data_IF_100270097079
#
_entry.id   IF_100270097079
#
_cell.length_a   1.000
_cell.length_b   1.000
_cell.length_c   1.000
_cell.angle_alpha   90.00
_cell.angle_beta   90.00
_cell.angle_gamma   90.00
#
_symmetry.space_group_name_H-M   'P 1'
#
loop_
_entity.id
_entity.type
_entity.pdbx_description
1 polymer ?
#
# COMPACT_ATOMS: atom_id res chain seq x y z
N UNK A 1 -6.45 -25.76 28.54
CA UNK A 1 -6.87 -25.09 27.87
C UNK A 1 -7.36 -23.64 28.72
N UNK A 2 -7.18 -22.58 28.62
CA UNK A 2 -7.05 -20.90 29.71
C UNK A 2 -8.44 -20.92 29.33
N UNK A 3 -8.99 -19.94 30.36
CA UNK A 3 -10.70 -19.73 30.27
C UNK A 3 -10.29 -18.84 29.33
N UNK A 4 -9.23 -18.11 28.93
CA UNK A 4 -9.33 -17.17 28.10
C UNK A 4 -9.75 -17.09 26.23
N UNK A 5 -8.59 -18.38 26.40
CA UNK A 5 -9.18 -19.22 24.64
C UNK A 5 -10.23 -19.99 24.11
N UNK A 6 -11.10 -20.17 25.56
CA UNK A 6 -12.59 -20.67 25.24
C UNK A 6 -13.20 -19.94 25.04
N UNK A 7 -13.09 -18.18 25.86
CA UNK A 7 -13.70 -17.31 25.47
C UNK A 7 -13.69 -17.02 24.34
N UNK A 8 -12.93 -17.02 23.36
CA UNK A 8 -12.26 -16.23 22.03
C UNK A 8 -12.83 -17.10 21.23
N UNK A 9 -13.09 -18.45 21.46
CA UNK A 9 -13.80 -19.75 19.97
C UNK A 9 -14.43 -19.59 20.48
N UNK A 10 -15.52 -19.10 21.81
CA UNK A 10 -16.86 -19.04 21.94
C UNK A 10 -17.30 -18.49 21.16
N UNK A 11 -16.75 -17.06 21.44
CA UNK A 11 -17.56 -15.70 20.91
C UNK A 11 -17.57 -15.94 19.17
N UNK A 12 -16.42 -16.13 18.83
CA UNK A 12 -16.48 -16.84 17.24
C UNK A 12 -17.78 -17.57 16.90
N UNK A 13 -17.56 -18.85 17.84
CA UNK A 13 -18.54 -19.46 17.40
C UNK A 13 -20.15 -19.10 17.20
N UNK A 14 -20.15 -18.68 18.59
CA UNK A 14 -21.98 -17.95 18.51
C UNK A 14 -21.97 -16.78 17.78
N UNK A 15 -21.12 -16.28 16.81
CA UNK A 15 -21.24 -14.83 15.91
C UNK A 15 -21.36 -15.32 14.87
N UNK A 16 -22.45 -15.05 13.92
CA UNK A 16 -22.33 -15.39 12.63
C UNK A 16 -21.28 -14.10 11.37
N UNK A 17 -21.40 -13.12 12.29
CA UNK A 17 -20.62 -12.36 11.44
C UNK A 17 -19.15 -12.41 11.95
N UNK A 18 -18.54 -12.86 12.93
CA UNK A 18 -17.27 -13.61 13.08
C UNK A 18 -16.81 -14.69 12.33
N UNK A 19 -17.91 -15.44 12.23
CA UNK A 19 -17.45 -17.12 11.52
C UNK A 19 -17.25 -16.26 9.82
N UNK A 20 -18.18 -15.35 9.80
CA UNK A 20 -17.81 -15.33 8.15
C UNK A 20 -16.58 -13.98 7.84
N UNK A 21 -16.35 -13.29 9.06
CA UNK A 21 -15.19 -12.88 8.90
C UNK A 21 -13.61 -13.80 8.65
N UNK A 22 -13.78 -15.01 9.48
CA UNK A 22 -12.96 -15.94 9.11
C UNK A 22 -12.70 -16.71 8.61
N UNK A 23 -13.81 -16.73 7.40
CA UNK A 23 -13.85 -17.15 6.41
C UNK A 23 -13.06 -15.90 5.04
N UNK A 24 -13.32 -14.59 4.99
CA UNK A 24 -12.99 -13.95 4.27
C UNK A 24 -11.43 -13.70 4.76
N UNK A 25 -10.87 -13.45 5.89
CA UNK A 25 -9.21 -13.82 6.24
C UNK A 25 -8.62 -14.75 5.73
N UNK A 26 -9.53 -16.03 5.56
CA UNK A 26 -8.71 -16.73 4.90
C UNK A 26 -8.93 -17.22 3.40
N UNK A 27 -9.93 -16.53 2.87
CA UNK A 27 -9.78 -16.48 1.45
C UNK A 27 -8.88 -15.05 0.91
N UNK A 28 -8.02 -14.55 1.64
CA UNK A 28 -7.59 -13.22 1.42
C UNK A 28 -6.22 -13.87 1.22
N UNK A 29 -6.14 -14.62 2.75
CA UNK A 29 -4.18 -15.25 2.49
C UNK A 29 -4.44 -16.57 1.44
N UNK A 30 -5.58 -17.09 0.98
CA UNK A 30 -4.98 -18.04 -0.15
C UNK A 30 -4.96 -17.43 -1.20
N UNK A 31 -5.64 -16.35 -1.78
CA UNK A 31 -5.61 -14.71 -3.04
C UNK A 31 -4.31 -14.48 -2.26
N UNK A 32 -3.28 -13.89 -1.68
CA UNK A 32 -2.15 -13.53 -1.13
C UNK A 32 -1.39 -14.71 -1.38
N UNK A 33 -1.23 -16.05 -0.93
CA UNK A 33 -0.51 -17.16 -1.65
C UNK A 33 -0.03 -17.31 -2.39
N UNK A 34 -1.21 -17.10 -3.75
CA UNK A 34 -1.11 -17.29 -5.18
C UNK A 34 -0.24 -16.09 -5.81
N UNK A 35 -0.99 -15.27 -5.10
CA UNK A 35 -0.70 -13.73 -6.22
C UNK A 35 1.18 -13.20 -5.51
N UNK A 36 1.65 -14.13 -4.30
CA UNK A 36 2.97 -14.46 -4.19
C UNK A 36 3.55 -15.27 -4.93
N UNK A 37 3.03 -16.34 -5.12
CA UNK A 37 3.50 -17.43 -5.88
C UNK A 37 3.89 -17.03 -7.40
N UNK A 38 3.26 -15.90 -7.69
CA UNK A 38 3.30 -15.61 -9.14
C UNK A 38 4.30 -14.69 -9.32
N UNK A 39 4.73 -13.71 -7.87
CA UNK A 39 5.24 -12.57 -7.90
C UNK A 39 6.83 -13.03 -7.02
N UNK A 40 7.17 -14.31 -6.88
CA UNK A 40 8.24 -14.94 -6.68
C UNK A 40 10.29 -14.33 -7.19
N UNK A 41 9.79 -14.48 -8.39
CA UNK A 41 11.17 -14.53 -9.33
C UNK A 41 11.42 -12.69 -8.97
N UNK A 42 10.89 -12.10 -8.48
CA UNK A 42 11.07 -10.23 -8.56
C UNK A 42 11.37 -9.91 -7.65
N UNK A 43 11.28 -11.02 -6.09
CA UNK A 43 11.56 -10.40 -4.87
C UNK A 43 13.20 -10.22 -4.51
N UNK A 44 12.92 -8.80 -3.69
CA UNK A 44 14.16 -8.40 -3.22
C UNK A 44 13.93 -8.59 -1.60
N UNK A 45 15.27 -9.58 -0.89
CA UNK A 45 15.25 -9.76 0.20
C UNK A 45 15.95 -9.14 1.10
N UNK A 46 15.19 -8.19 1.67
CA UNK A 46 15.46 -6.76 2.89
C UNK A 46 14.52 -6.74 3.53
N UNK A 47 14.94 -6.61 5.19
CA UNK A 47 13.82 -6.75 5.64
C UNK A 47 13.63 -5.14 6.44
N UNK A 48 12.60 -4.90 6.57
CA UNK A 48 12.03 -3.49 6.72
C UNK A 48 12.13 -3.36 8.49
N UNK A 49 11.88 -3.89 8.93
CA UNK A 49 11.96 -3.86 10.94
C UNK A 49 12.90 -3.32 11.42
N UNK A 50 14.45 -3.11 10.33
CA UNK A 50 15.25 -3.22 10.92
C UNK A 50 15.86 -1.25 10.31
N UNK A 51 15.30 -1.43 9.15
CA UNK A 51 15.69 0.44 8.53
C UNK A 51 14.60 1.35 9.92
N UNK A 52 13.76 1.00 10.54
CA UNK A 52 12.98 1.38 10.82
C UNK A 52 13.61 1.86 12.37
N UNK A 53 14.78 1.21 13.06
CA UNK A 53 15.07 1.36 14.38
C UNK A 53 16.39 1.20 14.41
N UNK A 54 17.25 0.59 13.72
CA UNK A 54 19.14 0.22 14.11
C UNK A 54 19.50 -0.21 12.49
N UNK A 55 19.25 0.42 11.48
CA UNK A 55 19.94 0.57 10.05
C UNK A 55 19.89 -0.92 9.23
N UNK A 56 20.71 -1.44 8.39
CA UNK A 56 21.09 -2.27 7.69
C UNK A 56 20.98 -3.67 8.59
N UNK A 57 20.12 -4.53 8.61
CA UNK A 57 20.13 -5.71 9.28
C UNK A 57 20.62 -6.90 8.33
N UNK A 58 21.70 -7.11 7.82
CA UNK A 58 22.06 -8.25 6.90
C UNK A 58 22.06 -9.34 7.74
N UNK A 59 22.13 -9.72 9.16
CA UNK A 59 21.63 -10.74 10.11
C UNK A 59 20.55 -10.91 10.11
N UNK A 60 19.57 -10.47 10.07
CA UNK A 60 18.51 -10.69 10.41
C UNK A 60 17.28 -11.17 9.20
N UNK A 61 18.00 -11.04 8.10
CA UNK A 61 17.61 -11.87 6.30
C UNK A 61 17.41 -13.56 6.82
N UNK A 62 16.78 -13.99 7.38
CA UNK A 62 16.56 -15.45 7.89
C UNK A 62 15.76 -16.26 6.66
N UNK A 63 15.25 -15.24 6.22
CA UNK A 63 14.53 -16.36 4.46
C UNK A 63 15.62 -16.61 3.10
N UNK A 64 15.72 -17.80 2.94
CA UNK A 64 16.09 -17.78 1.88
C UNK A 64 15.07 -18.28 0.59
N UNK A 65 15.28 -17.93 -0.87
CA UNK A 65 14.48 -18.07 -1.78
C UNK A 65 13.61 -19.40 -1.50
N UNK A 66 14.07 -20.58 -1.49
CA UNK A 66 13.91 -21.74 -1.19
C UNK A 66 13.11 -22.24 0.11
N UNK A 67 12.97 -20.79 1.41
CA UNK A 67 12.28 -21.07 2.51
C UNK A 67 11.06 -20.29 2.01
N UNK A 68 11.16 -19.14 1.43
CA UNK A 68 9.93 -18.31 0.74
C UNK A 68 9.21 -19.38 0.20
N UNK A 69 9.43 -20.00 -0.94
CA UNK A 69 8.42 -20.91 -1.93
C UNK A 69 7.49 -22.15 -0.94
N UNK A 70 8.45 -22.60 -0.12
CA UNK A 70 8.08 -23.55 0.76
C UNK A 70 7.21 -22.85 1.77
N UNK A 71 7.44 -21.47 2.44
CA UNK A 71 6.40 -20.88 3.35
C UNK A 71 5.04 -20.61 2.95
N UNK A 72 5.33 -20.17 1.60
CA UNK A 72 3.92 -19.59 0.77
C UNK A 72 3.14 -21.00 0.39
N UNK A 73 3.56 -22.17 0.08
CA UNK A 73 2.81 -23.40 0.01
C UNK A 73 2.25 -23.71 1.40
N UNK A 74 3.07 -23.21 2.13
CA UNK A 74 2.46 -24.20 3.59
C UNK A 74 1.70 -23.17 4.15
N UNK A 75 1.58 -21.73 4.09
CA UNK A 75 0.29 -20.69 4.00
C UNK A 75 -0.56 -21.31 3.65
N UNK A 76 -0.75 -21.55 2.18
CA UNK A 76 -1.58 -21.67 1.02
C UNK A 76 -2.54 -23.03 1.39
N UNK A 77 -1.89 -24.04 1.82
CA UNK A 77 -1.99 -25.26 2.85
C UNK A 77 -2.53 -25.30 3.91
N UNK A 78 -2.38 -24.30 4.77
CA UNK A 78 -2.86 -23.67 6.08
C UNK A 78 -4.26 -23.26 6.08
N UNK A 79 -4.34 -22.30 4.93
CA UNK A 79 -5.18 -21.44 4.25
C UNK A 79 -6.86 -22.18 4.05
N UNK A 80 -6.23 -23.26 2.96
CA UNK A 80 -7.21 -24.10 2.37
C UNK A 80 -7.72 -25.36 3.45
N UNK A 81 -6.63 -25.94 4.56
CA UNK A 81 -7.43 -26.29 5.62
C UNK A 81 -8.61 -25.35 6.07
N UNK A 82 -7.94 -24.27 6.91
CA UNK A 82 -8.77 -23.48 7.69
C UNK A 82 -10.12 -23.14 6.80
N UNK A 83 -10.57 -22.90 5.77
CA UNK A 83 -11.18 -22.62 4.98
C UNK A 83 -12.39 -24.14 4.85
N UNK A 84 -11.54 -24.97 4.60
CA UNK A 84 -12.39 -26.40 4.46
C UNK A 84 -12.86 -26.54 6.14
N UNK A 85 -12.03 -26.76 7.12
CA UNK A 85 -12.46 -26.53 8.35
C UNK A 85 -13.64 -26.01 8.58
N UNK A 86 -14.03 -24.23 8.23
CA UNK A 86 -14.81 -23.67 8.65
C UNK A 86 -16.30 -24.37 7.87
N UNK A 87 -16.34 -24.93 6.86
CA UNK A 87 -17.51 -26.10 6.58
C UNK A 87 -18.09 -26.82 7.50
N UNK A 88 -16.95 -27.45 8.27
CA UNK A 88 -17.43 -28.18 9.25
C UNK A 88 -17.50 -27.26 10.50
N UNK A 89 -18.92 -26.92 11.17
CA UNK A 89 -18.93 -26.03 12.65
C UNK A 89 -18.36 -26.68 13.50
N UNK A 90 -18.65 -27.71 13.78
CA UNK A 90 -17.72 -28.88 14.17
C UNK A 90 -16.30 -28.17 15.29
N UNK A 91 -15.62 -27.87 14.50
CA UNK A 91 -14.09 -27.63 14.37
C UNK A 91 -13.54 -26.24 14.18
N UNK A 92 -14.89 -25.63 15.13
CA UNK A 92 -14.05 -23.77 15.65
C UNK A 92 -13.07 -23.88 16.64
N UNK A 93 -12.33 -24.59 17.69
CA UNK A 93 -11.23 -24.76 18.00
C UNK A 93 -10.37 -24.95 16.96
N UNK A 94 -10.11 -25.96 16.73
CA UNK A 94 -8.92 -26.54 15.64
C UNK A 94 -9.07 -25.63 14.56
N UNK A 95 -9.92 -25.07 13.82
CA UNK A 95 -10.01 -23.55 12.95
C UNK A 95 -9.58 -22.75 13.87
N UNK A 96 -9.84 -22.38 14.82
CA UNK A 96 -8.67 -21.03 15.92
C UNK A 96 -7.28 -21.39 15.44
N UNK A 97 -6.76 -22.54 15.94
CA UNK A 97 -5.22 -23.32 15.92
C UNK A 97 -4.87 -23.07 14.64
N UNK A 98 -5.48 -23.34 13.45
CA UNK A 98 -4.72 -23.14 12.49
C UNK A 98 -4.65 -21.68 11.53
N UNK A 99 -5.34 -21.26 12.18
CA UNK A 99 -5.66 -19.57 11.43
C UNK A 99 -4.39 -18.58 12.24
N UNK A 100 -4.65 -19.00 13.88
CA UNK A 100 -3.24 -18.18 14.13
C UNK A 100 -2.15 -18.49 14.21
N UNK A 101 -2.01 -20.08 13.53
CA UNK A 101 -0.20 -20.55 13.51
C UNK A 101 -0.41 -20.04 11.75
N UNK A 102 -1.41 -19.86 10.92
CA UNK A 102 -1.30 -19.06 9.69
C UNK A 102 -0.93 -17.97 9.64
N UNK A 103 -1.80 -16.83 10.42
CA UNK A 103 -1.63 -15.69 10.80
C UNK A 103 0.08 -15.45 11.25
N UNK A 104 0.72 -16.38 12.40
CA UNK A 104 1.72 -16.05 12.36
C UNK A 104 2.87 -16.11 11.44
N UNK A 105 2.45 -17.42 10.41
CA UNK A 105 3.87 -17.62 9.29
C UNK A 105 3.87 -16.44 8.20
N UNK A 106 2.02 -15.71 8.43
CA UNK A 106 2.49 -14.53 7.36
C UNK A 106 2.76 -13.75 7.56
N UNK A 107 3.09 -13.50 9.33
CA UNK A 107 3.45 -12.17 10.07
C UNK A 107 5.14 -12.25 9.90
N UNK A 108 5.67 -13.47 9.89
CA UNK A 108 7.12 -13.43 9.89
C UNK A 108 7.35 -13.39 8.58
N UNK A 109 6.54 -13.99 7.37
CA UNK A 109 6.66 -13.77 5.93
C UNK A 109 7.24 -12.05 5.69
N UNK A 110 6.00 -11.49 6.07
CA UNK A 110 5.85 -10.02 5.98
C UNK A 110 7.06 -9.33 6.50
N UNK A 111 7.34 -9.79 8.14
CA UNK A 111 8.10 -8.89 8.16
C UNK A 111 9.86 -8.89 7.65
N UNK A 112 9.46 -10.37 6.75
CA UNK A 112 11.24 -10.64 6.39
C UNK A 112 11.35 -10.01 5.03
N UNK A 113 10.38 -9.62 4.20
CA UNK A 113 10.51 -8.92 2.88
C UNK A 113 9.71 -7.29 2.60
N UNK A 114 10.86 -6.55 2.24
CA UNK A 114 10.74 -4.96 2.01
C UNK A 114 9.80 -4.85 0.69
N UNK A 115 9.75 -5.80 -0.28
CA UNK A 115 8.90 -5.78 -1.44
C UNK A 115 6.87 -6.01 -1.05
N UNK A 116 7.15 -6.78 0.21
CA UNK A 116 5.92 -7.03 0.65
C UNK A 116 5.09 -6.07 1.61
N UNK A 117 5.99 -5.05 1.66
CA UNK A 117 5.28 -3.89 2.63
C UNK A 117 4.02 -3.03 2.59
N UNK A 118 3.35 -3.79 1.91
CA UNK A 118 1.60 -2.78 1.18
C UNK A 118 1.17 -2.72 3.02
N UNK A 119 0.43 -1.00 3.35
CA UNK A 119 -0.03 -0.84 4.30
C UNK A 119 -0.99 -1.76 4.51
N UNK A 120 -2.17 -2.19 3.27
CA UNK A 120 -3.23 -2.99 3.41
C UNK A 120 -3.19 -4.47 3.67
N UNK A 121 -1.80 -4.69 3.65
CA UNK A 121 -1.50 -6.36 4.29
C UNK A 121 -1.00 -6.21 5.77
N UNK A 122 -0.12 -5.25 6.21
CA UNK A 122 -0.13 -5.02 7.61
C UNK A 122 -1.15 -4.92 8.37
N UNK A 123 -2.72 -4.69 7.86
CA UNK A 123 -3.33 -3.94 8.13
C UNK A 123 -4.47 -5.63 8.43
N UNK A 124 -4.50 -6.90 7.63
CA UNK A 124 -4.61 -7.66 7.07
C UNK A 124 -4.13 -8.28 8.38
N UNK A 125 -3.24 -8.70 8.60
CA UNK A 125 -2.27 -9.14 10.06
C UNK A 125 -2.85 -8.87 11.44
N UNK A 126 -2.92 -7.75 11.37
CA UNK A 126 -3.37 -6.63 12.54
C UNK A 126 -4.60 -6.85 12.79
N UNK A 127 -5.38 -6.96 12.43
CA UNK A 127 -7.09 -7.01 12.11
C UNK A 127 -7.07 -9.29 12.53
N UNK A 128 -6.28 -9.94 11.96
CA UNK A 128 -6.19 -11.05 12.51
C UNK A 128 -5.75 -11.85 13.29
N UNK A 129 -4.77 -10.68 14.02
CA UNK A 129 -4.29 -10.78 15.59
C UNK A 129 -5.47 -10.49 16.65
N UNK A 130 -6.00 -9.53 15.97
CA UNK A 130 -6.70 -8.73 17.07
C UNK A 130 -8.57 -10.15 17.24
N UNK A 131 -8.77 -9.95 15.94
CA UNK A 131 -9.99 -11.47 15.77
C UNK A 131 -9.38 -12.59 16.74
N UNK A 132 -8.26 -13.18 16.40
CA UNK A 132 -7.90 -14.24 17.28
C UNK A 132 -7.40 -13.73 18.56
N UNK A 133 -6.97 -12.64 19.44
CA UNK A 133 -6.52 -12.83 20.80
C UNK A 133 -7.30 -12.08 21.52
N UNK A 134 -7.76 -10.78 21.12
CA UNK A 134 -8.55 -9.57 21.68
C UNK A 134 -9.74 -10.48 22.02
N UNK A 135 -10.38 -9.98 23.17
CA UNK A 135 -11.63 -10.48 23.32
C UNK A 135 -12.56 -9.37 23.01
N UNK A 136 -14.03 -9.33 23.11
CA UNK A 136 -15.01 -8.36 22.43
C UNK A 136 -14.78 -8.15 21.37
N UNK A 137 -14.40 -9.02 20.27
CA UNK A 137 -13.66 -8.68 19.21
C UNK A 137 -14.42 -8.01 18.05
N UNK A 138 -15.98 -7.75 18.28
CA UNK A 138 -16.86 -7.60 17.18
C UNK A 138 -16.86 -5.49 16.92
N UNK A 139 -16.58 -5.29 18.54
CA UNK A 139 -16.54 -3.61 18.44
C UNK A 139 -15.02 -3.40 18.34
N UNK A 140 -14.01 -4.43 18.79
CA UNK A 140 -12.95 -4.05 18.90
C UNK A 140 -12.31 -4.03 17.58
N UNK A 141 -12.83 -4.74 16.24
CA UNK A 141 -12.75 -4.89 14.96
C UNK A 141 -13.21 -3.57 14.61
N UNK A 142 -14.57 -3.36 14.41
CA UNK A 142 -15.03 -1.98 14.20
C UNK A 142 -14.27 -1.07 14.11
N UNK A 143 -14.11 -0.85 15.65
CA UNK A 143 -13.13 0.57 15.49
C UNK A 143 -11.56 0.63 15.38
N UNK A 144 -11.09 -0.46 15.04
CA UNK A 144 -9.72 -1.00 14.40
C UNK A 144 -9.85 -0.49 12.81
N UNK A 145 -10.73 -1.21 11.76
CA UNK A 145 -11.29 -0.84 10.95
C UNK A 145 -11.71 0.31 10.49
N UNK A 146 -12.41 1.44 11.66
CA UNK A 146 -12.48 2.81 11.31
C UNK A 146 -11.21 3.87 11.33
N UNK A 147 -10.50 3.74 12.33
CA UNK A 147 -9.19 4.57 12.71
C UNK A 147 -8.25 3.92 11.89
N UNK A 148 -8.11 2.52 10.57
CA UNK A 148 -7.23 2.43 9.87
C UNK A 148 -8.21 3.02 8.38
N UNK A 149 -9.30 3.45 8.34
CA UNK A 149 -9.61 4.94 7.33
C UNK A 149 -9.04 5.63 7.51
N UNK A 150 -9.21 6.02 8.62
CA UNK A 150 -9.05 7.32 8.93
C UNK A 150 -7.49 7.72 9.09
N UNK A 151 -6.26 6.66 9.51
CA UNK A 151 -4.49 6.70 9.24
C UNK A 151 -4.77 6.28 7.87
N UNK A 152 -5.24 5.67 6.76
CA UNK A 152 -4.78 5.98 5.37
C UNK A 152 -5.16 6.86 4.99
N UNK A 153 -6.45 7.66 5.24
CA UNK A 153 -6.76 8.94 4.93
C UNK A 153 -5.70 10.23 5.46
N UNK A 154 -5.22 9.78 6.15
CA UNK A 154 -3.96 10.67 6.53
C UNK A 154 -2.61 10.65 5.78
N UNK A 155 -2.57 8.64 5.51
CA UNK A 155 -1.29 8.66 4.94
C UNK A 155 -1.66 9.06 3.05
N UNK A 156 -2.22 9.49 2.59
CA UNK A 156 -2.76 10.30 1.54
C UNK A 156 -2.67 11.31 1.79
N UNK A 157 -2.52 12.68 2.85
CA UNK A 157 -2.66 13.89 2.80
C UNK A 157 -0.76 14.02 2.47
N UNK A 158 -0.04 13.40 1.39
CA UNK A 158 0.81 13.69 0.74
C UNK A 158 1.17 14.20 -0.54
N UNK A 159 2.06 15.42 -0.82
CA UNK A 159 1.70 16.19 -2.46
C UNK A 159 1.68 15.39 -3.31
N UNK A 160 2.09 13.97 -3.35
CA UNK A 160 1.71 13.11 -4.52
C UNK A 160 0.11 12.76 -4.70
N UNK A 161 -0.81 12.24 -3.84
CA UNK A 161 -2.09 12.37 -3.59
C UNK A 161 -2.47 13.75 -3.96
N UNK A 162 -2.06 14.79 -2.89
CA UNK A 162 -2.65 16.33 -2.93
C UNK A 162 -2.88 17.11 -4.39
N UNK A 163 -1.95 16.67 -5.34
CA UNK A 163 -1.75 17.48 -6.55
C UNK A 163 -2.31 16.85 -7.40
N UNK A 164 -3.75 15.69 -6.99
CA UNK A 164 -4.21 15.00 -7.76
C UNK A 164 -3.22 13.87 -8.77
N UNK A 165 -1.89 14.05 -8.58
CA UNK A 165 -1.34 13.09 -9.56
C UNK A 165 -1.73 11.12 -9.51
N UNK A 166 -2.25 11.00 -8.16
CA UNK A 166 -2.90 10.03 -7.54
C UNK A 166 -4.09 9.73 -8.29
N UNK A 167 -4.83 10.55 -9.33
CA UNK A 167 -5.92 10.12 -9.87
C UNK A 167 -5.69 10.03 -11.15
N UNK A 168 -4.33 10.55 -12.01
CA UNK A 168 -3.87 10.24 -13.17
C UNK A 168 -4.55 8.71 -13.96
N UNK A 169 -4.35 7.99 -13.32
CA UNK A 169 -5.00 6.79 -13.69
C UNK A 169 -6.65 6.72 -14.63
N UNK A 170 -7.39 8.27 -13.78
CA UNK A 170 -8.93 8.16 -15.02
C UNK A 170 -8.18 8.86 -15.86
N UNK A 171 -7.92 8.66 -17.32
CA UNK A 171 -7.63 9.92 -18.34
C UNK A 171 -8.50 10.85 -18.72
N UNK A 172 -9.06 10.97 -18.48
CA UNK A 172 -10.36 11.71 -18.80
C UNK A 172 -10.23 12.90 -17.78
N UNK A 173 -10.31 12.99 -16.47
CA UNK A 173 -9.63 13.75 -15.34
C UNK A 173 -8.27 14.68 -15.22
N UNK A 174 -7.44 13.98 -15.96
CA UNK A 174 -6.20 14.99 -16.35
C UNK A 174 -6.08 15.82 -16.57
N UNK A 175 -6.97 16.48 -17.68
CA UNK A 175 -7.17 17.57 -18.45
C UNK A 175 -7.41 18.80 -17.65
N UNK A 176 -8.05 18.72 -16.01
CA UNK A 176 -8.09 20.04 -15.49
C UNK A 176 -7.42 19.57 -14.19
N UNK A 177 -6.03 19.62 -14.07
CA UNK A 177 -5.32 19.81 -12.57
C UNK A 177 -5.79 20.33 -12.03
N UNK A 178 -6.27 21.36 -11.40
CA UNK A 178 -7.13 22.26 -10.44
C UNK A 178 -8.41 21.32 -9.96
N UNK A 179 -8.99 20.29 -10.57
CA UNK A 179 -9.93 19.98 -9.83
C UNK A 179 -9.65 18.88 -9.98
N UNK A 180 -8.56 17.89 -10.36
CA UNK A 180 -8.08 16.67 -9.42
C UNK A 180 -7.19 17.52 -8.51
N UNK A 181 -6.79 18.20 -7.94
CA UNK A 181 -6.30 18.58 -6.86
C UNK A 181 -8.02 18.47 -5.51
N UNK A 182 -8.58 19.17 -6.03
CA UNK A 182 -9.73 19.18 -5.27
C UNK A 182 -10.26 17.96 -5.10
N UNK A 183 -10.35 17.28 -6.01
CA UNK A 183 -11.34 15.60 -5.78
C UNK A 183 -9.84 14.85 -4.93
N UNK A 184 -9.17 14.77 -5.21
CA UNK A 184 -8.18 14.36 -4.07
C UNK A 184 -8.29 14.83 -3.01
N UNK A 185 -8.13 16.22 -2.68
CA UNK A 185 -8.62 16.62 -1.34
C UNK A 185 -10.28 16.37 -0.72
N UNK A 186 -11.03 16.20 -1.54
CA UNK A 186 -12.33 15.90 -1.04
C UNK A 186 -12.20 14.35 -0.35
N UNK A 187 -11.45 13.54 -1.35
CA UNK A 187 -11.49 11.86 -1.22
C UNK A 187 -10.82 11.90 -0.03
N UNK A 188 -9.87 12.69 0.45
CA UNK A 188 -9.40 12.19 1.91
C UNK A 188 -10.15 13.03 3.00
N UNK A 189 -10.78 13.71 2.69
CA UNK A 189 -12.09 14.46 4.01
C UNK A 189 -12.88 13.21 3.57
N UNK A 190 -13.40 13.02 2.74
CA UNK A 190 -14.19 11.59 2.83
C UNK A 190 -14.10 10.13 3.47
N UNK A 191 -12.88 9.59 3.13
CA UNK A 191 -12.29 8.53 3.43
C UNK A 191 -12.33 8.62 5.09
N UNK A 192 -11.96 9.60 5.61
CA UNK A 192 -11.44 10.01 7.04
C UNK A 192 -12.86 9.93 7.76
N UNK A 193 -13.88 10.56 6.87
CA UNK A 193 -14.99 10.98 7.99
C UNK A 193 -16.03 10.13 7.78
N UNK A 194 -16.27 9.41 6.67
CA UNK A 194 -17.17 8.32 5.75
C UNK A 194 -17.39 7.35 7.20
N UNK A 195 -16.53 6.93 7.26
CA UNK A 195 -16.56 5.53 8.37
C UNK A 195 -17.03 5.58 9.91
N UNK A 196 -16.43 6.89 10.01
CA UNK A 196 -17.51 6.90 11.55
C UNK A 196 -19.00 6.93 11.24
N UNK A 197 -19.28 7.05 10.51
CA UNK A 197 -21.34 6.58 10.35
C UNK A 197 -21.56 5.30 10.45
N UNK A 198 -20.37 4.17 10.35
CA UNK A 198 -20.33 3.33 10.22
C UNK A 198 -20.88 2.75 12.02
N UNK A 199 -19.99 3.75 12.65
CA UNK A 199 -20.31 3.65 14.14
C UNK A 199 -21.52 3.94 14.87
N UNK A 200 -22.28 4.34 13.87
CA UNK A 200 -23.53 5.20 14.23
C UNK A 200 -24.65 4.69 14.16
N UNK A 201 -25.44 4.15 15.24
CA UNK A 201 -26.94 3.54 15.70
C UNK A 201 -27.50 3.36 14.28
N UNK A 202 -27.67 5.53 13.87
CA UNK A 202 -28.67 5.55 13.15
C UNK A 202 -29.10 4.48 11.55
N UNK A 203 -29.81 4.01 11.26
CA UNK A 203 -29.92 3.26 9.98
C UNK A 203 -29.44 4.16 8.89
N UNK A 204 -29.98 5.32 8.72
CA UNK A 204 -29.66 6.07 7.41
C UNK A 204 -28.39 6.24 7.44
N UNK A 205 -27.43 6.67 8.20
CA UNK A 205 -26.23 7.45 8.53
C UNK A 205 -25.44 6.13 7.27
N UNK A 206 -25.59 4.86 8.62
CA UNK A 206 -24.89 3.63 8.62
C UNK A 206 -25.00 3.14 6.81
N UNK A 207 -26.18 2.92 6.51
CA UNK A 207 -26.17 2.61 4.86
C UNK A 207 -25.51 3.29 4.01
N UNK A 208 -26.01 4.91 4.30
CA UNK A 208 -25.39 5.99 3.49
C UNK A 208 -23.77 5.80 3.55
N UNK A 209 -23.40 5.84 4.66
CA UNK A 209 -21.77 5.62 5.01
C UNK A 209 -21.44 3.76 3.97
N UNK A 210 -22.35 2.83 4.33
CA UNK A 210 -21.68 1.77 3.62
C UNK A 210 -21.51 1.57 2.10
N UNK A 211 -23.07 2.88 1.23
CA UNK A 211 -22.69 3.04 0.33
C UNK A 211 -21.35 3.44 -0.01
N UNK A 212 -21.42 4.71 -0.24
CA UNK A 212 -20.25 5.80 0.35
C UNK A 212 -19.29 5.19 0.15
N UNK A 213 -18.66 4.37 0.87
CA UNK A 213 -17.53 3.59 0.81
C UNK A 213 -17.18 2.44 0.04
N UNK A 214 -18.21 1.40 -0.40
CA UNK A 214 -18.82 0.40 -1.65
C UNK A 214 -18.03 1.56 -2.60
N UNK A 215 -19.31 2.64 -3.43
CA UNK A 215 -18.65 3.00 -4.25
C UNK A 215 -16.79 3.84 -4.20
N UNK A 216 -16.50 4.12 -3.59
CA UNK A 216 -15.31 5.10 -3.17
C UNK A 216 -14.44 3.67 -3.43
N UNK A 217 -14.64 2.18 -2.98
CA UNK A 217 -13.35 1.03 -3.01
C UNK A 217 -13.63 0.83 -4.84
N UNK A 218 -14.90 1.09 -5.58
CA UNK A 218 -14.86 0.65 -7.05
C UNK A 218 -13.84 1.91 -7.56
N UNK A 219 -14.15 2.91 -7.12
CA UNK A 219 -13.39 3.76 -8.11
C UNK A 219 -11.91 3.65 -7.59
N UNK A 220 -11.34 3.74 -6.49
CA UNK A 220 -10.19 3.07 -6.30
C UNK A 220 -9.87 1.73 -6.99
N UNK A 221 -10.56 0.61 -6.70
CA UNK A 221 -10.46 -0.31 -7.90
C UNK A 221 -9.81 -0.37 -9.30
N UNK A 222 -10.50 1.08 -9.90
CA UNK A 222 -10.07 1.50 -11.64
C UNK A 222 -9.10 2.13 -11.54
N UNK A 223 -8.46 2.78 -10.38
CA UNK A 223 -7.43 3.40 -10.37
C UNK A 223 -6.19 2.55 -10.64
N UNK A 224 -6.42 0.88 -9.87
CA UNK A 224 -5.12 0.38 -9.74
C UNK A 224 -4.70 -0.14 -8.07
N UNK A 225 -5.99 0.02 -7.44
CA UNK A 225 -5.83 0.10 -6.28
C UNK A 225 -6.52 -1.55 -5.70
N UNK A 226 -6.15 -2.41 -6.54
CA UNK A 226 -6.88 -3.81 -6.78
C UNK A 226 -7.38 -4.65 -5.47
N UNK A 227 -6.31 -4.58 -5.33
CA UNK A 227 -5.78 -5.53 -3.89
C UNK A 227 -6.17 -4.72 -2.23
N UNK A 228 -6.58 -3.52 -2.63
CA UNK A 228 -7.04 -2.92 -1.02
C UNK A 228 -7.98 -2.62 -1.41
N UNK A 229 -8.49 -2.60 -2.41
CA UNK A 229 -10.15 -2.08 -2.03
C UNK A 229 -11.02 -3.87 -1.92
N UNK A 230 -10.53 -4.98 -2.41
CA UNK A 230 -10.92 -6.31 -2.29
C UNK A 230 -10.80 -6.29 -0.43
N UNK A 231 -9.71 -6.13 0.46
CA UNK A 231 -9.40 -6.33 1.59
C UNK A 231 -10.40 -5.36 2.21
N UNK A 232 -10.60 -4.18 1.70
CA UNK A 232 -11.41 -3.32 2.77
C UNK A 232 -13.22 -3.74 2.11
N UNK A 233 -13.46 -4.14 1.39
CA UNK A 233 -15.11 -4.57 0.91
C UNK A 233 -15.45 -5.30 1.99
N UNK A 234 -14.67 -6.50 1.69
CA UNK A 234 -14.62 -8.01 2.93
C UNK A 234 -14.60 -7.92 4.22
N UNK A 235 -13.47 -6.19 4.50
CA UNK A 235 -13.78 -5.80 5.80
C UNK A 235 -15.37 -4.78 6.11
N UNK A 236 -15.74 -4.16 5.36
CA UNK A 236 -17.22 -3.46 5.31
C UNK A 236 -18.06 -4.82 5.47
N UNK A 237 -18.42 -5.67 4.89
CA UNK A 237 -18.97 -6.96 5.03
C UNK A 237 -19.54 -7.49 6.43
N UNK A 238 -18.41 -7.21 7.70
CA UNK A 238 -18.22 -7.38 8.83
C UNK A 238 -19.71 -6.65 9.41
N UNK A 239 -19.30 -5.41 9.05
CA UNK A 239 -20.74 -4.09 9.51
C UNK A 239 -21.59 -4.45 9.18
N UNK A 240 -21.80 -4.58 7.92
CA UNK A 240 -23.43 -5.00 7.22
C UNK A 240 -24.20 -6.19 7.92
N UNK A 241 -23.42 -7.48 7.78
CA UNK A 241 -23.47 -9.07 8.61
C UNK A 241 -24.20 -8.56 9.91
N UNK A 242 -23.31 -7.79 10.90
CA UNK A 242 -23.03 -7.75 12.16
C UNK A 242 -24.38 -6.80 12.28
N UNK A 243 -24.69 -5.95 11.10
CA UNK A 243 -26.00 -5.01 12.12
C UNK A 243 -27.65 -6.34 11.08
N UNK A 244 -27.39 -7.06 10.36
CA UNK A 244 -28.44 -8.17 10.09
C UNK A 244 -28.16 -9.24 11.16
N UNK A 245 -27.48 -9.66 11.97
CA UNK A 245 -27.49 -10.30 12.70
C UNK A 245 -27.87 -9.57 13.95
N UNK A 246 -27.63 -8.75 14.68
CA UNK A 246 -28.48 -7.58 15.50
C UNK A 246 -29.73 -8.05 15.47
N UNK A 247 -30.61 -7.72 14.07
CA UNK A 247 -31.79 -7.57 13.78
C UNK A 247 -32.61 -9.05 14.15
N UNK A 248 -32.10 -9.75 13.36
CA UNK A 248 -31.93 -11.41 14.06
C UNK A 248 -32.26 -11.85 15.11
N UNK A 249 -31.06 -11.48 16.21
CA UNK A 249 -31.39 -11.32 17.45
C UNK A 249 -32.57 -10.91 18.44
N UNK A 250 -32.49 -9.69 17.63
CA UNK A 250 -34.01 -9.06 18.73
C UNK A 250 -34.97 -9.58 18.19
N UNK A 251 -35.08 -10.33 17.18
CA UNK A 251 -36.48 -11.24 16.97
C UNK A 251 -36.52 -12.39 17.98
N UNK A 252 -35.07 -12.98 18.16
CA UNK A 252 -35.37 -14.40 19.33
C UNK A 252 -34.74 -13.75 20.21
N UNK A 253 -35.59 -14.03 21.04
CA UNK A 253 -35.43 -13.77 22.64
C UNK A 253 -34.13 -14.79 23.90
N UNK A 254 -33.11 -14.77 23.15
CA UNK A 254 -31.85 -15.22 24.28
C UNK A 254 -30.72 -14.58 24.12
N UNK A 255 -30.90 -13.49 24.74
CA UNK A 255 -30.04 -12.85 26.06
C UNK A 255 -28.86 -14.20 26.27
N UNK A 256 -27.95 -14.75 25.92
CA UNK A 256 -26.90 -14.84 25.84
C UNK A 256 -25.81 -13.80 27.11
N UNK A 257 -25.50 -13.67 28.06
CA UNK A 257 -24.79 -12.93 29.24
C UNK A 257 -23.54 -13.92 29.09
N UNK A 258 -22.59 -14.07 27.86
CA UNK A 258 -21.61 -14.49 28.07
C UNK A 258 -20.83 -13.14 29.43
N UNK A 259 -20.34 -13.29 30.50
CA UNK A 259 -19.16 -12.17 30.91
C UNK A 259 -18.06 -11.94 30.35
N UNK A 260 -18.16 -10.67 29.93
CA UNK A 260 -17.44 -10.24 28.61
C UNK A 260 -16.21 -9.70 29.51
N UNK A 261 -14.70 -10.47 29.55
CA UNK A 261 -13.78 -10.12 30.32
C UNK A 261 -13.68 -8.60 29.96
N UNK A 262 -12.45 -7.94 31.17
CA UNK A 262 -13.00 -6.57 31.70
C UNK A 262 -12.67 -5.76 30.19
N UNK A 263 -13.75 -4.76 30.03
CA UNK A 263 -13.50 -4.31 28.90
C UNK A 263 -12.92 -2.57 28.56
N UNK A 264 -11.48 -3.51 29.00
CA UNK A 264 -10.30 -2.26 29.13
C UNK A 264 -9.80 -3.02 28.47
N UNK A 265 -9.78 -3.65 27.59
CA UNK A 265 -8.63 -4.68 26.49
C UNK A 265 -8.88 -3.78 25.13
N UNK A 266 -10.00 -3.47 24.89
CA UNK A 266 -10.81 -2.75 23.42
C UNK A 266 -9.86 -1.41 23.83
N UNK A 267 -10.13 -0.44 24.60
CA UNK A 267 -9.75 0.87 24.73
C UNK A 267 -8.44 0.92 24.72
N UNK A 268 -7.29 0.12 25.40
CA UNK A 268 -6.17 -0.19 25.59
C UNK A 268 -5.49 -0.48 24.34
N UNK A 269 -6.23 -1.61 23.59
CA UNK A 269 -5.16 -2.01 22.55
C UNK A 269 -5.71 -0.68 21.39
N UNK A 270 -6.87 -0.26 21.57
CA UNK A 270 -6.73 0.96 20.55
C UNK A 270 -5.67 2.19 20.30
N UNK A 271 -5.76 2.53 22.03
CA UNK A 271 -4.93 3.38 22.48
C UNK A 271 -3.44 3.13 22.01
N UNK A 272 -3.08 1.92 22.42
CA UNK A 272 -1.63 1.65 21.72
C UNK A 272 -2.11 1.41 20.30
N UNK A 273 -2.65 1.27 19.80
CA UNK A 273 -2.46 0.96 18.32
C UNK A 273 -2.24 2.18 17.88
N UNK A 274 -3.26 3.44 18.22
CA UNK A 274 -2.75 4.57 17.73
C UNK A 274 -1.49 5.43 17.88
N UNK A 275 -0.90 4.67 19.18
CA UNK A 275 0.34 5.34 19.58
C UNK A 275 1.29 4.92 18.36
N UNK A 276 1.33 3.63 18.34
CA UNK A 276 2.25 3.19 17.09
C UNK A 276 2.19 3.47 16.06
N UNK A 277 0.98 3.60 15.50
CA UNK A 277 0.90 3.92 14.42
C UNK A 277 1.19 5.47 13.20
N UNK A 278 0.97 6.68 14.68
CA UNK A 278 1.07 7.89 14.79
C UNK A 278 2.61 7.81 14.83
N UNK A 279 3.82 7.12 15.79
CA UNK A 279 4.61 7.09 15.80
C UNK A 279 5.55 7.35 15.14
N UNK A 280 5.26 6.76 13.74
CA UNK A 280 5.92 6.85 12.39
C UNK A 280 5.77 8.29 11.82
N UNK A 281 4.43 8.87 12.38
CA UNK A 281 4.35 9.89 11.65
C UNK A 281 5.15 11.43 12.62
N UNK A 282 5.44 11.12 14.35
CA UNK A 282 5.82 11.97 14.72
C UNK A 282 7.49 11.72 15.11
N UNK A 283 7.81 10.86 14.82
CA UNK A 283 9.81 10.50 14.72
C UNK A 283 10.01 9.62 13.78
N UNK A 284 9.27 9.79 12.71
CA UNK A 284 9.93 9.16 11.27
C UNK A 284 10.55 10.24 10.46
N UNK A 285 11.36 9.90 9.63
CA UNK A 285 12.37 11.05 9.51
C UNK A 285 11.79 11.97 8.21
N UNK A 286 10.67 11.74 7.46
CA UNK A 286 9.47 11.98 6.79
C UNK A 286 9.07 13.74 7.18
N UNK A 287 9.57 13.36 8.91
CA UNK A 287 9.00 14.99 9.25
C UNK A 287 9.97 16.17 9.83
N UNK A 288 11.11 15.39 9.67
CA UNK A 288 12.47 15.99 9.56
C UNK A 288 12.51 16.56 7.99
N UNK A 289 12.29 15.66 6.94
CA UNK A 289 13.01 15.67 5.94
C UNK A 289 11.48 16.68 5.20
N UNK A 290 10.52 16.55 5.64
CA UNK A 290 9.53 17.70 5.30
C UNK A 290 9.50 18.89 5.96
N UNK A 291 9.76 19.35 7.23
CA UNK A 291 10.42 20.42 7.48
C UNK A 291 11.70 21.06 7.16
N UNK A 292 12.66 19.95 6.74
CA UNK A 292 13.77 20.95 6.31
C UNK A 292 13.75 20.77 4.55
N UNK A 293 12.96 19.93 3.84
CA UNK A 293 12.71 20.73 2.75
C UNK A 293 11.57 22.11 2.35
N UNK A 294 11.66 22.87 3.51
CA UNK A 294 10.98 24.25 3.36
C UNK A 294 11.42 24.72 2.23
N UNK A 295 10.64 25.64 1.56
CA UNK A 295 10.57 25.46 -0.28
C UNK A 295 11.93 26.02 -1.10
N UNK A 296 13.08 25.98 -0.61
CA UNK A 296 13.80 26.36 -1.66
C UNK A 296 14.55 25.54 -2.55
N UNK A 297 14.19 23.98 -2.22
CA UNK A 297 14.56 22.45 -3.11
C UNK A 297 13.60 21.92 -4.03
N UNK A 298 12.93 22.90 -5.52
CA UNK A 298 11.91 22.47 -6.41
C UNK A 298 12.88 20.80 -6.72
N UNK A 299 12.01 19.49 -5.97
CA UNK A 299 12.32 18.06 -6.46
C UNK A 299 11.80 18.18 -8.14
N UNK A 300 13.25 18.05 -8.36
CA UNK A 300 13.07 18.40 -10.20
C UNK A 300 13.30 16.59 -10.33
N UNK A 301 12.62 16.02 -11.04
CA UNK A 301 12.59 14.56 -10.69
C UNK A 301 12.72 14.91 -12.38
N UNK A 302 14.11 14.54 -12.96
CA UNK A 302 14.46 14.83 -14.42
C UNK A 302 14.16 12.66 -14.82
N UNK A 303 13.21 12.79 -15.52
CA UNK A 303 13.46 11.87 -16.15
C UNK A 303 13.92 11.83 -17.69
N UNK A 304 15.35 11.32 -18.19
CA UNK A 304 16.12 11.06 -19.52
C UNK A 304 15.77 10.26 -20.16
N UNK A 305 15.20 10.26 -21.23
CA UNK A 305 15.15 8.90 -22.61
C UNK A 305 16.14 9.30 -23.68
N UNK A 306 17.37 8.68 -23.61
CA UNK A 306 18.15 8.33 -24.83
C UNK A 306 17.52 7.12 -25.90
N UNK A 307 17.76 7.60 -27.02
CA UNK A 307 17.37 6.60 -28.50
C UNK A 307 18.62 6.51 -29.16
N UNK A 308 18.63 5.11 -28.98
CA UNK A 308 19.67 4.38 -29.91
C UNK A 308 19.24 4.09 -31.31
N UNK A 309 19.92 4.64 -32.61
CA UNK A 309 19.57 4.56 -33.66
C UNK A 309 20.84 3.90 -34.78
N UNK A 310 20.42 2.72 -34.20
CA UNK A 310 21.38 1.79 -35.44
C UNK A 310 20.57 1.45 -36.79
N UNK A 311 21.14 1.05 -37.79
CA UNK A 311 20.87 1.34 -39.14
C UNK A 311 19.61 0.02 -39.15
N UNK A 312 19.11 -0.70 -38.79
CA UNK A 312 18.34 -1.88 -38.53
C UNK A 312 17.30 -1.22 -37.58
N UNK A 313 17.25 -0.60 -36.54
CA UNK A 313 16.89 -0.81 -35.37
C UNK A 313 16.72 0.32 -34.28
N UNK A 314 15.82 0.85 -33.79
CA UNK A 314 15.76 2.03 -32.52
C UNK A 314 15.31 1.19 -31.55
N UNK A 315 16.37 1.43 -30.67
CA UNK A 315 16.46 0.87 -28.87
C UNK A 315 16.19 2.17 -28.36
N UNK A 316 15.23 2.20 -27.37
CA UNK A 316 14.56 3.47 -26.56
C UNK A 316 15.72 3.00 -24.81
N UNK A 317 16.06 3.88 -24.45
CA UNK A 317 16.88 3.64 -23.19
C UNK A 317 16.73 4.56 -22.36
N UNK A 318 15.52 4.44 -21.37
CA UNK A 318 14.92 5.27 -20.34
C UNK A 318 15.56 5.01 -19.48
N UNK A 319 16.50 6.17 -18.87
CA UNK A 319 17.64 6.17 -17.55
C UNK A 319 16.48 7.05 -16.75
N UNK A 320 16.34 6.15 -15.33
CA UNK A 320 15.45 6.89 -14.27
C UNK A 320 16.64 7.03 -12.98
N UNK A 321 17.05 8.20 -13.09
CA UNK A 321 17.78 8.47 -11.90
C UNK A 321 16.98 8.99 -10.88
N UNK A 322 17.19 8.87 -9.71
CA UNK A 322 16.39 8.92 -8.61
C UNK A 322 17.24 9.92 -7.77
N UNK A 323 16.96 11.60 -7.79
CA UNK A 323 17.67 12.51 -7.03
C UNK A 323 18.07 13.94 -7.97
N UNK A 324 18.25 15.01 -7.31
CA UNK A 324 19.40 15.92 -7.62
C UNK A 324 19.58 15.34 -9.21
N UNK A 325 19.29 16.45 -10.29
CA UNK A 325 19.62 16.10 -11.79
C UNK A 325 21.31 16.40 -11.78
N UNK A 326 21.84 15.75 -11.38
CA UNK A 326 23.52 15.86 -11.66
C UNK A 326 23.73 15.57 -13.27
N UNK A 327 23.95 16.37 -13.56
CA UNK A 327 23.80 16.56 -15.06
C UNK A 327 25.29 15.78 -15.71
N UNK A 328 26.42 15.45 -14.60
CA UNK A 328 27.73 15.17 -14.80
C UNK A 328 27.69 13.91 -14.62
N UNK A 329 27.03 13.25 -13.60
CA UNK A 329 26.69 11.73 -13.20
C UNK A 329 26.06 10.86 -13.92
N UNK A 330 24.96 11.66 -14.59
CA UNK A 330 24.40 11.03 -15.80
C UNK A 330 25.39 11.23 -17.33
N UNK A 331 25.99 12.27 -17.40
CA UNK A 331 26.56 12.37 -18.62
C UNK A 331 27.71 11.24 -18.88
N UNK A 332 28.34 10.79 -17.40
CA UNK A 332 29.26 9.76 -17.00
C UNK A 332 28.53 8.45 -17.17
N UNK A 333 27.30 8.06 -17.23
CA UNK A 333 26.53 6.85 -17.46
C UNK A 333 26.37 6.46 -18.77
N UNK A 334 25.96 7.81 -19.47
CA UNK A 334 25.71 7.76 -20.90
C UNK A 334 26.85 7.63 -21.87
N UNK A 335 28.08 8.01 -20.85
CA UNK A 335 29.45 7.57 -21.83
C UNK A 335 29.78 6.32 -21.68
N UNK A 336 30.17 6.22 -20.74
CA UNK A 336 30.18 4.70 -20.08
C UNK A 336 29.56 3.36 -21.16
N UNK A 337 28.11 4.15 -21.51
CA UNK A 337 27.68 3.27 -22.54
C UNK A 337 28.14 3.60 -23.92
N UNK A 338 28.16 4.31 -24.28
CA UNK A 338 29.64 5.15 -25.91
C UNK A 338 30.47 3.96 -25.77
N UNK A 339 31.10 3.50 -24.95
CA UNK A 339 32.45 2.79 -24.66
C UNK A 339 31.88 1.24 -25.71
N UNK A 340 30.88 0.63 -25.03
CA UNK A 340 29.97 -0.35 -25.53
C UNK A 340 29.54 -0.60 -26.99
N UNK A 341 29.26 0.15 -27.69
CA UNK A 341 28.65 0.45 -28.89
C UNK A 341 29.68 1.13 -29.81
N UNK A 342 30.33 0.23 -30.94
CA UNK A 342 31.20 0.31 -31.22
C UNK A 342 31.51 1.44 -32.79
N UNK A 343 29.78 1.53 -33.10
CA UNK A 343 29.99 2.34 -34.29
C UNK A 343 28.33 2.79 -34.64
N UNK A 344 27.64 2.96 -33.59
CA UNK A 344 26.27 3.90 -34.12
C UNK A 344 26.44 5.38 -33.46
N UNK A 345 25.30 6.15 -34.67
CA UNK A 345 24.85 7.36 -34.02
C UNK A 345 24.21 7.29 -33.07
N UNK A 346 24.44 7.85 -31.57
CA UNK A 346 23.69 7.91 -30.74
C UNK A 346 22.87 9.39 -30.84
N UNK A 347 21.66 9.43 -30.36
CA UNK A 347 20.64 10.56 -30.25
C UNK A 347 20.55 10.32 -29.21
N UNK A 348 20.90 11.22 -28.17
CA UNK A 348 20.62 11.49 -26.96
C UNK A 348 19.35 12.54 -26.81
N UNK A 349 18.65 12.28 -26.64
CA UNK A 349 17.26 13.42 -26.29
C UNK A 349 16.89 13.50 -24.35
N UNK A 350 17.18 15.17 -24.06
CA UNK A 350 16.82 15.00 -22.49
C UNK A 350 14.65 15.51 -22.55
N UNK A 351 14.29 14.66 -21.63
CA UNK A 351 12.93 15.40 -21.77
C UNK A 351 12.88 15.58 -20.17
N UNK A 352 13.36 16.62 -20.01
CA UNK A 352 13.39 17.41 -18.26
C UNK A 352 11.84 17.99 -18.24
N UNK A 353 11.10 17.42 -17.96
CA UNK A 353 10.03 18.49 -17.15
C UNK A 353 10.32 19.48 -15.77
N UNK A 354 10.21 20.36 -16.45
CA UNK A 354 10.43 21.36 -14.92
C UNK A 354 8.80 21.60 -14.61
N UNK A 355 8.52 20.44 -13.72
CA UNK A 355 7.30 21.10 -12.62
C UNK A 355 8.01 22.39 -11.86
N UNK A 356 7.72 23.31 -12.00
CA UNK A 356 7.56 24.87 -11.21
C UNK A 356 6.30 24.98 -10.88
N UNK A 357 6.11 25.38 -9.76
CA UNK A 357 4.81 25.61 -9.27
C UNK A 357 4.52 27.19 -9.61
N UNK A 358 4.97 28.06 -10.19
CA UNK A 358 4.95 29.16 -11.26
C UNK A 358 4.90 28.56 -12.21
N UNK A 359 3.75 29.57 -12.71
CA UNK A 359 3.25 29.70 -14.51
C UNK A 359 4.40 29.58 -15.73
N UNK A 360 4.76 28.62 -15.18
CA UNK A 360 6.26 28.63 -16.41
C UNK A 360 5.76 27.42 -17.42
N UNK A 361 5.91 27.37 -18.69
CA UNK A 361 5.45 26.59 -19.50
C UNK A 361 6.39 25.40 -19.44
N UNK A 362 6.23 23.78 -19.57
CA UNK A 362 6.97 22.91 -19.41
C UNK A 362 7.92 23.14 -20.63
N UNK A 363 9.19 23.77 -20.76
CA UNK A 363 9.89 23.72 -21.87
C UNK A 363 10.92 21.95 -22.17
N UNK A 364 10.45 21.78 -23.19
CA UNK A 364 10.98 20.36 -23.76
C UNK A 364 12.01 20.90 -24.33
N UNK A 365 13.31 20.55 -23.81
CA UNK A 365 14.69 21.17 -24.30
C UNK A 365 14.88 19.54 -25.09
N UNK A 366 15.19 20.01 -26.27
CA UNK A 366 15.39 18.83 -26.71
C UNK A 366 16.99 19.29 -28.05
N UNK A 367 17.51 18.07 -27.02
CA UNK A 367 19.07 18.52 -28.08
C UNK A 367 19.21 17.22 -29.04
N UNK A 368 19.66 17.63 -29.83
CA UNK A 368 20.82 16.49 -30.74
C UNK A 368 21.93 16.73 -31.47
N UNK A 369 22.58 15.80 -30.51
CA UNK A 369 24.30 15.73 -30.86
C UNK A 369 24.15 14.26 -31.59
N UNK A 370 25.44 15.05 -32.85
CA UNK A 370 25.66 13.98 -33.64
C UNK A 370 26.88 13.47 -33.49
N UNK A 371 27.21 12.61 -32.72
CA UNK A 371 28.72 12.49 -32.04
C UNK A 371 28.73 12.39 -30.41
N UNK A 372 27.59 12.20 -29.75
CA UNK A 372 27.88 11.91 -28.29
C UNK A 372 29.13 11.28 -27.67
N UNK A 373 29.63 10.16 -28.46
CA UNK A 373 30.22 8.98 -27.86
C UNK A 373 32.34 9.79 -27.94
N UNK A 374 31.82 10.95 -28.86
CA UNK A 374 33.46 11.46 -29.18
C UNK A 374 33.93 11.62 -27.85
N UNK A 375 34.91 10.94 -27.34
CA UNK A 375 35.97 10.99 -26.05
C UNK A 375 36.10 12.60 -26.10
N UNK A 376 36.39 13.72 -26.95
CA UNK A 376 36.66 15.00 -26.74
C UNK A 376 35.63 15.67 -25.94
N UNK A 377 34.35 15.84 -26.10
CA UNK A 377 33.27 16.06 -25.72
C UNK A 377 33.15 16.08 -24.06
N UNK A 378 33.80 16.87 -23.95
CA UNK A 378 33.14 17.61 -21.70
C UNK A 378 32.23 18.30 -21.75
N UNK A 379 31.70 17.92 -20.89
CA UNK A 379 30.12 18.92 -19.80
C UNK A 379 30.83 20.33 -19.83
N UNK A 380 31.34 20.36 -19.95
CA UNK A 380 32.19 22.21 -19.75
C UNK A 380 32.39 23.03 -21.24
N UNK A 381 32.63 21.80 -22.46
CA UNK A 381 32.34 22.61 -23.50
C UNK A 381 30.80 22.80 -23.99
N UNK A 382 30.10 22.30 -23.74
CA UNK A 382 28.60 21.51 -23.88
C UNK A 382 27.68 22.90 -23.38
N UNK A 383 28.19 24.27 -22.88
CA UNK A 383 28.30 25.60 -22.60
C UNK A 383 27.60 26.47 -23.84
N UNK A 384 28.12 25.97 -25.05
CA UNK A 384 28.58 26.83 -26.60
C UNK A 384 27.48 26.43 -27.23
N UNK A 385 26.76 25.19 -27.30
CA UNK A 385 25.75 24.60 -28.18
C UNK A 385 24.93 25.24 -27.67
N UNK A 386 23.67 26.04 -28.69
CA UNK A 386 22.70 26.82 -28.32
C UNK A 386 21.70 25.52 -27.87
N UNK A 387 21.07 25.98 -26.62
CA UNK A 387 19.99 24.63 -26.05
C UNK A 387 18.82 25.66 -27.05
N UNK A 388 18.10 24.92 -28.13
CA UNK A 388 17.06 25.35 -29.15
C UNK A 388 15.92 25.08 -28.23
N UNK A 389 15.77 25.80 -26.82
CA UNK A 389 13.87 25.78 -26.68
C UNK A 389 13.21 26.13 -27.62
N UNK A 390 12.59 24.39 -27.85
CA UNK A 390 11.17 24.38 -28.30
C UNK A 390 10.14 23.98 -27.45
N UNK A 391 9.62 25.47 -27.05
CA UNK A 391 8.06 25.41 -26.63
C UNK A 391 6.82 24.27 -27.61
N UNK A 392 7.08 23.42 -26.76
CA UNK A 392 5.45 22.49 -26.82
C UNK A 392 4.51 23.32 -27.14
N UNK A 393 3.53 23.49 -28.43
CA UNK A 393 2.51 24.39 -28.04
C UNK A 393 1.45 23.58 -27.87
#
# INVERSE_FOLDING_TARGET
MTKFIKANINEIKNSYSLRFFSLFITFIYIGLSVLWMKQAPSYSFESHFCTLFTGPCSHLIAVTASLFDISVIFILVLSLLTFISFALIRFCTFHWFILLFNTIVVFLLYSSMTDLSDFSFFFLIVTSFVFLLIPNKLPTLKWLIVLFYIQSSFLNINPYWMSGLGLIGLKNIASVAKTAEWIAVLHVIWFALVPLGLLLNKNKIFYSSIFALIISHIVLYQIGYFANSIIFLGLLSLFALDRVEQHLKKVSFQTFHFSSPNNLWTPGFLVLYMIVQFSSMIFGPHLKTALTLAPSQELLTCSIGAFMKNEKQIEEYKVVTDGLCDKDKLFSQLKMKCDQVSESHLIVYFNGQHHSMKKEKAHLVQQTTNNFCDPAITPSENKDHLWTQKTAQ
#
